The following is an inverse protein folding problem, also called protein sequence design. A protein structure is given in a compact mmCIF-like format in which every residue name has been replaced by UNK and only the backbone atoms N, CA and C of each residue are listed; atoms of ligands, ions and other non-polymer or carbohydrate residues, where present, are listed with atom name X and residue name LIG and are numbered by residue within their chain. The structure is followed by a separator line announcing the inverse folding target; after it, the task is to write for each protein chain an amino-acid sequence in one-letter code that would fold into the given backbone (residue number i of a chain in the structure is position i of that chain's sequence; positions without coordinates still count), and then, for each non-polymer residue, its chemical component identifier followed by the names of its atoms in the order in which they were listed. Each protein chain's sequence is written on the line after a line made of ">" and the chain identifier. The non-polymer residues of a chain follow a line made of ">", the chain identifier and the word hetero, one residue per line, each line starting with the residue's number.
data_IF_662778351194
#
_entry.id   IF_662778351194
#
_cell.length_a   1.000
_cell.length_b   1.000
_cell.length_c   1.000
_cell.angle_alpha   90.00
_cell.angle_beta   90.00
_cell.angle_gamma   90.00
#
_symmetry.space_group_name_H-M   'P 1'
#
loop_
_entity.id
_entity.type
_entity.pdbx_description
1 polymer ?
#
# COMPACT_ATOMS: atom_id res chain seq x y z
N UNK A 1 -33.84 -2.71 23.44
CA UNK A 1 -32.45 -3.45 23.62
C UNK A 1 -31.17 -2.61 22.80
N UNK A 2 -30.41 -2.39 23.90
CA UNK A 2 -29.11 -1.75 23.21
C UNK A 2 -28.39 -2.66 22.72
N UNK A 3 -27.73 -2.53 21.04
CA UNK A 3 -26.93 -3.03 20.34
C UNK A 3 -25.79 -2.79 21.00
N UNK A 4 -24.53 -3.53 21.72
CA UNK A 4 -23.12 -3.49 21.94
C UNK A 4 -22.36 -3.99 21.16
N UNK A 5 -21.97 -3.17 19.46
CA UNK A 5 -21.13 -3.01 18.82
C UNK A 5 -19.79 -2.20 19.73
N UNK A 6 -19.01 -3.46 20.71
CA UNK A 6 -17.64 -2.70 21.03
C UNK A 6 -16.66 -3.69 20.35
N UNK A 7 -16.41 -3.06 19.20
CA UNK A 7 -15.19 -3.98 19.04
C UNK A 7 -14.27 -3.31 19.22
N UNK A 8 -13.00 -4.16 19.83
CA UNK A 8 -12.20 -3.27 20.68
C UNK A 8 -11.25 -2.43 19.38
N UNK A 9 -10.27 -1.79 19.47
CA UNK A 9 -9.26 -1.26 18.71
C UNK A 9 -8.32 -1.99 18.56
N UNK A 10 -7.54 -2.15 17.17
CA UNK A 10 -6.91 -3.19 17.41
C UNK A 10 -5.70 -3.17 18.36
N UNK A 11 -5.18 -3.96 18.86
CA UNK A 11 -3.66 -3.34 19.50
C UNK A 11 -2.91 -3.73 18.54
N UNK A 12 -1.34 -2.98 17.86
CA UNK A 12 -0.59 -3.73 17.70
C UNK A 12 -0.13 -4.87 18.14
N UNK A 13 0.03 -6.27 17.00
CA UNK A 13 0.55 -7.48 17.81
C UNK A 13 2.16 -7.32 17.60
N UNK A 14 1.97 -7.44 19.19
CA UNK A 14 3.38 -7.78 19.64
C UNK A 14 3.89 -9.47 19.26
N UNK A 15 4.58 -9.55 18.30
CA UNK A 15 5.22 -10.90 18.19
C UNK A 15 4.50 -12.26 18.13
N UNK A 16 3.25 -12.51 17.82
CA UNK A 16 3.05 -13.98 17.33
C UNK A 16 3.32 -13.72 16.10
N UNK A 17 4.06 -15.13 15.73
CA UNK A 17 3.99 -15.30 14.58
C UNK A 17 2.58 -15.27 13.82
N UNK A 18 2.49 -14.54 12.84
CA UNK A 18 1.21 -14.59 12.19
C UNK A 18 0.58 -16.26 11.52
N UNK A 19 -0.55 -16.73 11.73
CA UNK A 19 -1.26 -17.32 10.84
C UNK A 19 -0.84 -17.99 9.62
N UNK A 20 0.27 -19.07 9.51
CA UNK A 20 0.29 -19.37 8.06
C UNK A 20 -0.75 -19.77 7.40
N UNK A 21 -1.09 -19.54 6.33
CA UNK A 21 -1.87 -20.08 5.05
C UNK A 21 -2.49 -21.62 6.24
N UNK A 22 -3.66 -21.83 5.72
CA UNK A 22 -4.04 -23.04 5.71
C UNK A 22 -3.49 -24.19 4.78
N UNK A 23 -3.22 -25.34 4.80
CA UNK A 23 -2.79 -26.50 3.57
C UNK A 23 -1.97 -27.66 4.50
N UNK A 24 -1.10 -28.72 3.35
CA UNK A 24 0.18 -29.46 3.87
C UNK A 24 1.61 -28.64 3.25
N UNK A 25 2.76 -28.95 4.45
CA UNK A 25 3.67 -28.27 4.00
C UNK A 25 3.86 -28.62 2.38
N UNK A 26 4.93 -27.90 2.24
CA UNK A 26 5.53 -28.02 0.33
C UNK A 26 6.20 -29.55 0.58
N UNK A 27 5.58 -30.20 -0.12
CA UNK A 27 6.07 -31.64 -0.74
C UNK A 27 7.68 -31.66 -1.33
N UNK A 28 8.62 -31.94 -0.99
CA UNK A 28 9.86 -32.21 -1.54
C UNK A 28 10.24 -31.90 -2.89
N UNK A 29 9.21 -32.84 -3.57
CA UNK A 29 8.87 -32.64 -5.13
C UNK A 29 8.69 -31.16 -6.11
N UNK A 30 7.77 -30.64 -5.06
CA UNK A 30 7.49 -29.41 -5.47
C UNK A 30 9.03 -28.13 -4.93
N UNK A 31 9.21 -28.25 -4.10
CA UNK A 31 10.53 -27.80 -4.11
C UNK A 31 11.70 -27.53 -5.47
N UNK A 32 12.23 -29.20 -5.41
CA UNK A 32 12.59 -29.43 -6.49
C UNK A 32 12.12 -29.00 -8.06
N UNK A 33 11.11 -28.88 -8.16
CA UNK A 33 10.74 -28.77 -9.46
C UNK A 33 11.18 -26.80 -9.22
N UNK A 34 10.75 -26.52 -8.18
CA UNK A 34 10.87 -25.00 -7.77
C UNK A 34 11.79 -24.71 -8.47
N UNK A 35 13.11 -24.99 -7.31
CA UNK A 35 14.48 -25.07 -7.69
C UNK A 35 14.52 -25.11 -9.31
N UNK A 36 14.53 -25.80 -10.19
CA UNK A 36 14.45 -26.31 -11.49
C UNK A 36 13.68 -25.23 -12.00
N UNK A 37 13.14 -24.97 -11.64
CA UNK A 37 12.49 -23.78 -12.70
C UNK A 37 12.78 -22.83 -12.22
N UNK A 38 13.39 -22.19 -11.06
CA UNK A 38 14.14 -21.34 -10.85
C UNK A 38 15.29 -21.01 -11.76
N UNK A 39 16.01 -21.46 -12.21
CA UNK A 39 17.49 -22.29 -13.39
C UNK A 39 17.07 -21.69 -14.32
N UNK A 40 15.92 -22.16 -14.36
CA UNK A 40 15.48 -21.87 -16.41
C UNK A 40 14.29 -21.00 -16.55
N UNK A 41 13.34 -20.38 -15.53
CA UNK A 41 12.42 -19.48 -16.05
C UNK A 41 13.14 -18.09 -15.71
N UNK A 42 12.75 -17.22 -17.14
CA UNK A 42 13.39 -15.72 -16.92
C UNK A 42 12.29 -14.60 -15.82
N UNK A 43 11.28 -15.40 -15.25
CA UNK A 43 10.76 -14.40 -14.92
C UNK A 43 10.48 -12.92 -14.81
N UNK A 44 10.86 -12.46 -16.44
CA UNK A 44 10.46 -11.66 -17.14
C UNK A 44 9.72 -10.18 -16.27
N UNK A 45 8.67 -10.20 -16.31
CA UNK A 45 7.74 -8.82 -15.43
C UNK A 45 8.42 -8.81 -13.78
N UNK A 46 8.20 -10.02 -13.33
CA UNK A 46 8.62 -9.70 -12.02
C UNK A 46 10.08 -9.48 -11.57
N UNK A 47 11.21 -9.45 -12.34
CA UNK A 47 12.58 -8.90 -12.59
C UNK A 47 12.42 -7.72 -13.02
N UNK A 48 11.12 -7.07 -13.45
CA UNK A 48 11.11 -5.72 -13.49
C UNK A 48 10.75 -4.62 -12.17
N UNK A 49 10.63 -5.23 -11.04
CA UNK A 49 10.28 -4.79 -9.63
C UNK A 49 11.79 -4.75 -9.47
N UNK A 50 12.04 -3.40 -9.44
CA UNK A 50 13.47 -2.47 -9.11
C UNK A 50 13.77 -1.58 -8.30
N UNK A 51 12.17 -1.49 -7.01
CA UNK A 51 12.10 -0.52 -5.98
C UNK A 51 11.55 -1.28 -5.23
N UNK A 52 12.09 -1.31 -3.75
CA UNK A 52 10.92 -1.22 -2.36
C UNK A 52 10.64 -0.11 -1.59
N UNK A 53 9.61 0.20 -1.47
CA UNK A 53 9.20 1.11 -0.59
C UNK A 53 8.29 0.44 0.41
N UNK A 54 8.69 1.44 1.64
CA UNK A 54 7.95 0.75 2.65
C UNK A 54 7.12 2.43 3.01
N UNK A 55 5.57 2.23 3.12
CA UNK A 55 4.79 3.35 3.23
C UNK A 55 3.76 2.98 4.74
N UNK A 56 2.49 3.32 4.36
CA UNK A 56 1.51 3.07 5.31
C UNK A 56 0.52 3.54 4.59
N UNK A 57 -0.71 2.59 4.38
CA UNK A 57 -2.09 2.48 4.32
C UNK A 57 -3.17 3.04 5.09
N UNK A 58 -3.84 3.48 4.76
CA UNK A 58 -5.63 3.23 5.46
C UNK A 58 -6.72 2.89 4.43
N UNK A 59 -7.55 2.06 5.31
CA UNK A 59 -8.63 1.74 4.47
C UNK A 59 -9.82 2.79 4.62
N UNK A 60 -9.95 3.16 3.10
CA UNK A 60 -11.11 4.06 2.62
C UNK A 60 -12.15 3.66 3.20
N UNK A 61 -12.69 3.14 3.98
CA UNK A 61 -14.38 2.89 4.43
C UNK A 61 -13.56 2.81 6.16
N UNK A 62 -13.01 2.42 6.82
CA UNK A 62 -12.33 2.94 8.09
C UNK A 62 -10.80 2.90 8.38
N UNK A 63 -11.10 4.10 8.40
CA UNK A 63 -9.35 5.03 8.41
C UNK A 63 -8.91 4.60 10.10
N UNK A 64 -9.35 3.41 10.82
CA UNK A 64 -8.51 3.03 11.96
C UNK A 64 -7.83 2.19 11.58
N UNK A 65 -7.99 1.46 10.45
CA UNK A 65 -7.66 0.36 9.71
C UNK A 65 -6.09 0.96 8.97
N UNK A 66 -5.03 0.45 9.67
CA UNK A 66 -3.91 1.35 9.19
C UNK A 66 -2.51 0.27 8.99
N UNK A 67 -2.41 0.20 7.53
CA UNK A 67 -0.88 -1.00 7.35
C UNK A 67 0.25 -0.83 7.41
N UNK A 68 1.12 -1.01 7.53
CA UNK A 68 2.31 -0.95 7.42
C UNK A 68 2.74 -1.92 5.70
N UNK A 69 2.74 -1.88 4.96
CA UNK A 69 2.51 -1.79 3.58
C UNK A 69 4.20 -1.66 2.82
N UNK A 70 4.73 -3.04 1.56
CA UNK A 70 5.78 -2.66 0.86
C UNK A 70 5.62 -2.53 -0.17
N UNK A 71 5.90 -2.14 -0.66
CA UNK A 71 5.33 -2.32 -2.57
C UNK A 71 7.08 -2.00 -3.15
N UNK A 72 6.88 -3.19 -4.10
CA UNK A 72 7.79 -3.48 -4.95
C UNK A 72 7.33 -2.89 -6.37
N UNK A 73 8.17 -2.16 -6.66
CA UNK A 73 7.94 -1.18 -7.63
C UNK A 73 8.36 -1.88 -9.13
N UNK A 74 7.51 -1.29 -10.25
CA UNK A 74 7.91 -1.29 -11.64
C UNK A 74 7.52 -0.55 -12.65
N UNK A 75 8.28 0.21 -12.96
CA UNK A 75 8.57 1.34 -13.96
C UNK A 75 7.78 0.99 -15.69
N UNK A 76 6.34 1.00 -15.93
CA UNK A 76 6.16 0.79 -17.13
C UNK A 76 6.33 2.43 -18.01
N UNK A 77 6.44 3.15 -17.75
CA UNK A 77 7.15 4.78 -18.42
C UNK A 77 7.65 5.77 -16.87
N UNK A 78 7.43 7.08 -17.43
CA UNK A 78 8.12 8.16 -16.62
C UNK A 78 6.81 8.35 -15.76
N UNK A 79 5.69 8.31 -16.61
CA UNK A 79 3.99 8.77 -15.65
C UNK A 79 3.54 7.72 -15.21
N UNK A 80 4.02 6.17 -14.80
CA UNK A 80 2.90 5.03 -14.92
C UNK A 80 3.85 4.03 -13.84
N UNK A 81 3.40 3.49 -12.86
CA UNK A 81 4.29 2.76 -12.71
C UNK A 81 2.92 1.63 -11.69
N UNK A 82 3.54 0.56 -11.44
CA UNK A 82 2.71 -0.60 -10.98
C UNK A 82 3.57 -1.22 -9.41
N UNK A 83 2.98 -1.74 -9.04
CA UNK A 83 3.12 -1.69 -7.44
C UNK A 83 2.39 -3.25 -7.09
N UNK A 84 3.07 -4.71 -6.74
CA UNK A 84 2.99 -5.99 -5.99
C UNK A 84 3.15 -5.01 -4.50
N UNK A 85 1.93 -5.40 -4.19
CA UNK A 85 2.20 -5.04 -2.48
C UNK A 85 2.10 -5.92 -1.45
N UNK A 86 2.87 -6.11 -0.78
CA UNK A 86 3.52 -7.16 0.38
C UNK A 86 2.64 -6.46 1.47
N UNK A 87 2.79 -7.51 3.01
CA UNK A 87 2.18 -7.16 4.18
C UNK A 87 3.84 -7.35 4.97
N UNK A 88 5.13 -7.60 4.53
CA UNK A 88 6.34 -7.44 5.26
C UNK A 88 7.29 -7.77 3.59
N UNK A 89 8.54 -7.15 4.12
CA UNK A 89 9.39 -7.74 3.10
C UNK A 89 10.89 -9.11 3.53
N UNK A 90 9.72 -9.99 4.67
CA UNK A 90 10.09 -10.86 4.95
C UNK A 90 10.18 -12.16 3.74
N UNK A 91 11.00 -12.85 3.77
CA UNK A 91 10.51 -14.17 2.75
C UNK A 91 9.52 -14.61 2.81
N UNK A 92 8.32 -14.89 3.71
CA UNK A 92 6.94 -15.59 3.54
C UNK A 92 6.12 -14.84 3.55
N UNK A 93 6.29 -13.05 3.28
CA UNK A 93 5.58 -11.97 3.29
C UNK A 93 4.16 -12.74 2.03
N UNK A 94 3.45 -11.92 1.84
CA UNK A 94 1.78 -12.18 1.34
C UNK A 94 1.60 -11.04 0.37
N UNK A 95 1.79 -11.62 -0.75
CA UNK A 95 0.55 -10.70 -1.88
C UNK A 95 -0.18 -10.49 -1.25
N UNK A 96 -0.52 -9.07 -0.25
CA UNK A 96 -1.80 -8.36 0.18
C UNK A 96 -2.50 -7.68 -1.42
N UNK A 97 -1.91 -7.09 -2.36
CA UNK A 97 -2.16 -5.93 -3.06
C UNK A 97 -1.79 -5.61 -4.48
N UNK A 98 -2.72 -4.92 -5.06
CA UNK A 98 -1.94 -4.16 -5.98
C UNK A 98 -1.93 -2.70 -6.00
N UNK A 99 -1.04 -1.57 -6.34
CA UNK A 99 -1.28 -0.47 -6.65
C UNK A 99 -0.82 -0.15 -7.58
N UNK A 100 -1.31 1.25 -8.38
CA UNK A 100 -1.01 1.69 -9.81
C UNK A 100 -0.94 3.04 -9.46
N UNK A 101 0.51 3.70 -9.40
CA UNK A 101 0.88 5.24 -9.52
C UNK A 101 1.13 6.08 -10.98
N UNK A 102 0.36 7.12 -10.81
CA UNK A 102 0.40 7.73 -12.01
C UNK A 102 0.55 9.22 -11.75
N UNK A 103 1.13 10.04 -12.85
CA UNK A 103 1.75 11.11 -12.69
C UNK A 103 0.38 12.48 -13.12
N UNK A 104 0.67 13.42 -11.92
CA UNK A 104 -0.68 14.65 -12.21
C UNK A 104 -1.26 15.03 -13.73
N UNK A 105 -0.34 14.74 -14.84
CA UNK A 105 -0.92 14.69 -15.97
C UNK A 105 -1.64 13.54 -16.35
N UNK A 106 -1.79 12.29 -15.96
CA UNK A 106 -2.35 11.08 -16.36
C UNK A 106 -3.71 11.12 -15.37
N UNK A 107 -3.14 11.80 -14.69
CA UNK A 107 -4.64 11.87 -13.31
C UNK A 107 -5.96 12.58 -13.79
N UNK A 108 -5.29 13.80 -14.17
CA UNK A 108 -6.33 15.00 -14.90
C UNK A 108 -7.25 14.21 -16.03
N UNK A 109 -6.30 13.77 -16.93
CA UNK A 109 -7.31 12.72 -17.88
C UNK A 109 -8.64 11.96 -17.47
N UNK A 110 -8.47 11.64 -15.90
CA UNK A 110 -9.11 10.26 -15.83
C UNK A 110 -10.66 11.14 -15.88
N UNK A 111 -11.78 9.87 -15.59
CA UNK A 111 -13.29 10.94 -15.39
C UNK A 111 -13.17 11.02 -13.81
N UNK A 112 -14.11 12.19 -13.60
CA UNK A 112 -14.36 12.48 -11.93
C UNK A 112 -14.54 11.19 -11.16
N UNK A 113 -15.40 10.54 -11.38
CA UNK A 113 -15.89 9.42 -10.93
C UNK A 113 -14.55 8.39 -10.75
N UNK A 114 -13.63 8.16 -11.48
CA UNK A 114 -12.39 7.14 -11.54
C UNK A 114 -11.19 8.47 -10.43
N UNK A 115 -10.90 8.82 -10.61
CA UNK A 115 -10.64 9.80 -9.83
C UNK A 115 -10.80 10.06 -8.03
N UNK A 116 -11.66 9.88 -7.87
CA UNK A 116 -12.35 9.27 -6.39
C UNK A 116 -11.70 8.47 -5.89
N UNK A 117 -11.19 7.50 -6.63
CA UNK A 117 -10.49 6.01 -6.12
C UNK A 117 -9.18 6.29 -5.83
N UNK A 118 -8.60 7.35 -6.35
CA UNK A 118 -7.13 7.72 -6.32
C UNK A 118 -6.67 8.69 -4.80
N UNK A 119 -5.66 8.47 -4.15
CA UNK A 119 -4.82 9.33 -3.24
C UNK A 119 -3.85 9.83 -3.40
N UNK A 120 -3.86 11.03 -3.17
CA UNK A 120 -2.55 11.50 -3.38
C UNK A 120 -1.41 11.55 -2.86
N UNK A 121 0.05 11.45 -3.35
CA UNK A 121 1.39 11.13 -1.94
C UNK A 121 2.17 11.93 -1.57
N UNK A 122 1.60 13.28 -1.99
CA UNK A 122 2.12 14.79 -1.40
C UNK A 122 2.77 14.24 0.27
N UNK A 123 1.45 14.44 0.92
CA UNK A 123 1.62 13.78 2.49
C UNK A 123 2.44 13.34 2.95
N UNK A 124 2.11 11.91 2.58
CA UNK A 124 3.63 10.83 2.99
C UNK A 124 4.30 10.75 2.73
N UNK A 125 4.71 11.38 1.63
CA UNK A 125 6.22 11.67 1.32
C UNK A 125 6.87 12.64 1.91
N UNK A 126 6.11 13.91 1.68
CA UNK A 126 6.95 15.24 2.76
C UNK A 126 6.93 15.06 3.91
N UNK A 127 6.03 13.96 4.97
CA UNK A 127 5.83 13.82 6.42
C UNK A 127 7.16 13.16 6.65
N UNK A 128 7.83 12.40 5.63
CA UNK A 128 8.48 10.86 5.74
C UNK A 128 7.92 9.69 6.35
N UNK A 129 6.83 9.59 5.88
CA UNK A 129 6.27 8.35 5.95
C UNK A 129 6.29 7.17 5.15
N UNK A 130 6.80 7.98 4.10
CA UNK A 130 7.83 6.89 2.85
C UNK A 130 9.05 6.95 2.80
N UNK A 131 9.36 5.61 3.05
CA UNK A 131 10.73 5.44 2.48
C UNK A 131 11.40 4.24 2.11
N UNK A 132 12.10 4.85 0.87
CA UNK A 132 12.80 3.60 -0.03
C UNK A 132 14.01 2.71 0.87
N UNK A 133 13.77 1.45 1.01
CA UNK A 133 14.28 0.74 1.87
C UNK A 133 15.86 0.31 0.91
N UNK A 134 16.81 0.91 2.27
CA UNK A 134 18.11 0.79 2.19
C UNK A 134 18.54 1.68 1.04
N UNK A 135 18.09 2.52 0.47
CA UNK A 135 18.55 3.84 -0.34
C UNK A 135 18.65 5.20 0.84
N UNK A 136 19.58 5.64 0.59
CA UNK A 136 19.68 6.70 1.17
C UNK A 136 18.81 7.99 0.58
N UNK A 137 18.45 8.48 0.92
CA UNK A 137 17.80 9.88 0.74
C UNK A 137 18.29 10.83 -0.43
N UNK A 138 19.22 11.63 0.27
CA UNK A 138 20.45 12.24 -1.25
C UNK A 138 20.34 11.30 -2.38
N UNK A 139 20.28 9.80 -2.62
CA UNK A 139 20.19 9.11 -4.09
C UNK A 139 19.14 9.60 -4.59
N UNK A 140 18.05 9.60 -4.07
CA UNK A 140 16.84 9.82 -4.29
C UNK A 140 15.50 10.93 -4.26
N UNK A 141 16.28 11.62 -3.73
CA UNK A 141 15.75 13.41 -3.50
C UNK A 141 15.02 14.23 -4.81
N UNK A 142 15.24 13.62 -6.20
CA UNK A 142 14.16 13.80 -7.34
C UNK A 142 13.18 13.14 -7.51
N UNK A 143 13.57 11.63 -7.31
CA UNK A 143 12.23 10.24 -7.67
C UNK A 143 11.37 11.10 -6.21
N UNK A 144 12.31 11.12 -5.20
CA UNK A 144 11.25 11.37 -3.94
C UNK A 144 10.01 12.69 -4.76
N UNK A 145 10.73 13.73 -4.82
CA UNK A 145 9.94 15.17 -5.48
C UNK A 145 9.05 15.24 -6.52
N UNK A 146 9.32 14.26 -7.19
CA UNK A 146 8.19 13.58 -8.34
C UNK A 146 7.07 12.96 -8.10
N UNK A 147 7.57 11.39 -7.04
CA UNK A 147 6.27 11.15 -6.53
C UNK A 147 5.53 11.52 -5.88
N UNK A 148 5.68 12.84 -4.80
CA UNK A 148 5.02 13.38 -4.12
C UNK A 148 3.81 14.26 -4.93
N UNK A 149 4.45 14.32 -6.54
CA UNK A 149 3.32 15.28 -7.57
C UNK A 149 2.61 13.58 -8.13
N UNK A 150 2.72 12.68 -7.25
CA UNK A 150 1.77 11.38 -7.99
C UNK A 150 0.83 11.13 -7.40
N UNK A 151 -0.81 10.60 -8.09
CA UNK A 151 -1.26 9.60 -7.52
C UNK A 151 -1.36 8.14 -7.13
N UNK A 152 -1.96 7.64 -6.58
CA UNK A 152 -2.36 6.18 -6.24
C UNK A 152 -3.53 5.44 -6.08
N UNK A 153 -3.62 4.34 -6.38
CA UNK A 153 -4.86 3.70 -6.62
C UNK A 153 -4.39 2.38 -6.67
N UNK A 154 -4.18 2.05 -4.60
CA UNK A 154 -4.33 0.83 -3.92
C UNK A 154 -5.36 0.14 -3.44
N UNK A 155 -5.37 -1.23 -4.03
CA UNK A 155 -6.69 -2.30 -3.71
C UNK A 155 -6.17 -3.35 -3.02
N UNK A 156 -6.29 -3.57 -1.62
CA UNK A 156 -5.74 -4.47 -0.95
C UNK A 156 -6.70 -5.67 -0.97
N UNK A 157 -6.67 -6.72 -1.15
CA UNK A 157 -6.95 -8.09 -1.94
C UNK A 157 -7.25 -8.78 -0.59
N UNK A 158 -5.99 -8.94 0.22
CA UNK A 158 -6.11 -10.00 1.12
C UNK A 158 -6.01 -9.50 2.71
N UNK A 159 -6.86 -9.58 3.45
CA UNK A 159 -6.96 -8.69 5.01
C UNK A 159 -6.20 -9.36 5.81
N UNK A 160 -5.20 -10.01 5.70
CA UNK A 160 -4.23 -10.50 6.54
C UNK A 160 -4.20 -9.65 7.93
N UNK A 161 -4.24 -8.72 8.24
CA UNK A 161 -4.54 -8.16 9.81
C UNK A 161 -5.65 -8.23 10.83
N UNK A 162 -6.51 -8.53 9.78
CA UNK A 162 -8.15 -9.22 10.24
C UNK A 162 -8.01 -10.07 10.69
N UNK A 163 -6.99 -11.50 10.45
CA UNK A 163 -6.40 -12.62 10.66
C UNK A 163 -7.25 -13.42 9.39
N UNK A 164 -7.34 -13.12 8.21
CA UNK A 164 -7.86 -13.69 7.09
C UNK A 164 -6.20 -14.81 6.49
N UNK A 165 -6.77 -15.97 6.67
CA UNK A 165 -5.75 -17.29 6.36
C UNK A 165 -5.60 -16.99 4.93
N UNK A 166 -6.72 -16.95 4.41
CA UNK A 166 -6.97 -16.80 2.63
C UNK A 166 -7.34 -15.89 2.41
N UNK A 167 -7.41 -15.25 1.18
CA UNK A 167 -8.05 -13.64 0.32
C UNK A 167 -9.78 -14.05 0.20
N UNK A 168 -10.06 -14.14 1.29
CA UNK A 168 -11.66 -14.57 1.57
C UNK A 168 -13.00 -13.13 1.47
N UNK A 169 -12.36 -12.38 1.52
CA UNK A 169 -13.32 -11.08 1.70
C UNK A 169 -12.81 -9.95 0.39
N UNK A 170 -13.84 -9.08 0.18
CA UNK A 170 -14.14 -8.05 -1.10
C UNK A 170 -12.84 -7.24 -0.83
N UNK A 171 -12.67 -6.89 -1.96
CA UNK A 171 -11.04 -5.97 -1.99
C UNK A 171 -11.51 -4.54 -1.31
N UNK A 172 -10.47 -4.28 -0.29
CA UNK A 172 -10.19 -2.97 0.31
C UNK A 172 -10.03 -2.21 -0.98
N UNK A 173 -10.49 -0.42 -0.75
CA UNK A 173 -10.19 0.85 -1.16
C UNK A 173 -8.76 1.05 -0.20
N UNK A 174 -7.79 1.39 -0.42
CA UNK A 174 -6.82 1.83 0.57
C UNK A 174 -5.91 2.98 -0.24
N UNK A 175 -5.98 3.99 1.04
CA UNK A 175 -5.93 5.33 0.64
C UNK A 175 -4.41 5.39 1.49
N UNK A 176 -3.74 6.86 0.60
CA UNK A 176 -2.74 7.18 1.58
C UNK A 176 -2.94 8.44 3.17
N UNK A 177 -1.90 8.44 3.75
CA UNK A 177 -2.25 9.04 5.22
C UNK A 177 -2.42 10.74 4.83
N UNK A 178 -2.83 11.33 6.19
CA UNK A 178 -2.79 12.86 6.01
C UNK A 178 -2.82 13.35 7.57
N UNK A 179 -2.72 14.56 6.91
CA UNK A 179 -2.02 15.36 8.62
C UNK A 179 -3.26 15.60 9.29
N UNK A 180 -4.33 14.94 8.58
CA UNK A 180 -5.36 15.63 9.98
C UNK A 180 -6.10 14.06 10.44
N UNK A 181 -6.54 14.29 11.72
CA UNK A 181 -7.18 13.03 12.04
C UNK A 181 -9.02 13.33 11.29
N UNK A 182 -9.38 11.77 10.93
CA UNK A 182 -8.71 10.72 11.38
C UNK A 182 -7.86 9.98 10.34
N UNK A 183 -7.29 10.79 9.64
CA UNK A 183 -6.46 10.35 8.26
C UNK A 183 -5.04 9.76 8.79
N UNK A 184 -4.50 10.53 10.11
CA UNK A 184 -3.12 10.60 10.66
C UNK A 184 -2.88 9.07 11.07
N UNK A 185 -0.88 8.80 10.83
CA UNK A 185 -0.94 7.25 11.07
C UNK A 185 -0.55 7.50 12.42
N UNK A 186 -0.68 6.00 13.12
CA UNK A 186 -0.91 5.38 14.46
C UNK A 186 0.97 5.75 14.97
N UNK A 187 1.56 6.28 15.93
CA UNK A 187 3.09 7.02 16.06
C UNK A 187 3.73 5.67 16.32
N UNK A 188 2.79 4.64 16.62
CA UNK A 188 3.59 3.09 16.74
C UNK A 188 4.09 2.46 15.99
N UNK A 189 2.83 2.05 14.51
CA UNK A 189 3.56 2.10 13.42
C UNK A 189 4.67 2.71 12.83
N UNK A 190 4.87 3.94 12.70
CA UNK A 190 6.12 4.46 12.39
C UNK A 190 6.72 4.64 13.38
N UNK A 191 7.14 4.31 14.64
CA UNK A 191 8.31 3.72 15.47
C UNK A 191 8.31 2.50 14.95
N UNK A 192 7.51 1.63 14.76
CA UNK A 192 8.19 0.15 14.42
C UNK A 192 8.99 0.16 13.31
N UNK A 193 8.67 0.85 12.37
CA UNK A 193 9.18 0.68 10.60
C UNK A 193 10.23 1.53 11.08
N UNK A 194 10.57 2.41 11.72
CA UNK A 194 11.62 3.49 11.64
C UNK A 194 12.74 2.37 12.46
N UNK A 195 12.66 2.29 13.79
CA UNK A 195 13.82 1.00 14.17
C UNK A 195 13.93 -0.07 13.34
N UNK A 196 13.29 -1.06 12.95
CA UNK A 196 13.76 -1.33 11.58
C UNK A 196 14.43 -1.67 10.87
N UNK A 197 14.16 -0.40 10.26
CA UNK A 197 14.66 0.04 8.45
C UNK A 197 15.74 1.47 9.09
N UNK A 198 16.01 1.44 10.18
CA UNK A 198 17.19 2.12 10.83
C UNK A 198 17.10 3.95 10.26
N UNK A 199 15.93 4.18 10.01
CA UNK A 199 15.03 5.67 9.72
C UNK A 199 14.47 6.83 10.65
N UNK A 200 14.96 7.48 10.64
CA UNK A 200 13.94 9.13 11.41
C UNK A 200 13.24 9.30 10.45
N UNK A 201 12.09 9.13 10.44
CA UNK A 201 10.45 9.85 10.32
C UNK A 201 10.46 11.24 11.18
N UNK A 202 11.21 11.46 11.98
CA UNK A 202 10.79 13.04 12.39
C UNK A 202 11.11 14.13 12.11
N UNK A 203 10.94 15.24 12.56
CA UNK A 203 10.86 16.35 12.50
C UNK A 203 12.67 16.52 12.42
N UNK A 204 13.55 15.97 12.68
CA UNK A 204 14.88 15.85 12.64
C UNK A 204 15.75 15.07 11.45
N UNK A 205 15.05 14.37 10.81
CA UNK A 205 15.23 13.09 10.23
C UNK A 205 14.91 13.45 8.42
N UNK A 206 13.84 12.44 7.73
CA UNK A 206 13.41 12.36 6.60
C UNK A 206 12.48 13.76 6.48
N UNK A 207 11.81 13.96 7.29
CA UNK A 207 10.60 15.04 7.27
C UNK A 207 11.62 16.65 7.25
N UNK A 208 12.64 16.69 7.88
CA UNK A 208 13.86 17.74 7.67
C UNK A 208 14.44 17.50 6.64
N UNK A 209 14.66 16.68 6.26
CA UNK A 209 15.69 16.41 4.94
C UNK A 209 14.24 16.51 3.38
N UNK A 210 12.89 16.87 3.74
CA UNK A 210 12.24 16.82 2.89
C UNK A 210 12.00 18.59 2.70
N UNK A 211 11.84 19.24 3.80
CA UNK A 211 11.32 20.50 3.50
C UNK A 211 11.55 21.59 2.65
N UNK A 212 12.62 21.57 2.00
CA UNK A 212 12.76 22.22 0.95
C UNK A 212 12.56 21.35 -0.50
N UNK A 213 11.67 20.77 -0.59
CA UNK A 213 11.55 19.86 -1.51
C UNK A 213 10.05 20.05 -2.24
N UNK A 214 9.95 20.62 -3.30
CA UNK A 214 9.26 21.31 -3.65
C UNK A 214 7.46 20.15 -3.55
N UNK A 215 6.78 20.78 -3.61
CA UNK A 215 5.20 20.38 -3.24
C UNK A 215 4.67 20.61 -4.50
N UNK A 216 3.50 20.03 -4.93
CA UNK A 216 2.56 20.05 -5.82
C UNK A 216 1.83 21.35 -5.51
N UNK A 217 1.69 22.40 -6.97
CA UNK A 217 1.18 23.36 -6.65
C UNK A 217 -0.13 23.69 -6.28
N UNK A 218 -1.13 22.53 -6.06
CA UNK A 218 -2.49 22.11 -6.25
C UNK A 218 -2.75 20.46 -6.19
N UNK A 219 -3.58 20.24 -5.45
CA UNK A 219 -3.99 18.57 -5.19
C UNK A 219 -5.57 18.65 -5.74
N UNK A 220 -5.72 17.91 -6.70
CA UNK A 220 -6.94 17.89 -6.99
C UNK A 220 -8.41 17.57 -5.81
N UNK A 221 -9.08 18.12 -5.75
CA UNK A 221 -10.51 17.74 -4.45
C UNK A 221 -10.62 16.56 -5.07
N UNK A 222 -10.93 15.98 -5.81
CA UNK A 222 -10.85 14.27 -6.32
C UNK A 222 -10.28 13.58 -5.75
N UNK A 223 -9.11 14.01 -5.72
CA UNK A 223 -7.99 12.81 -4.97
C UNK A 223 -8.66 12.64 -3.05
N UNK A 224 -8.05 11.70 -2.90
CA UNK A 224 -8.51 11.79 -1.11
C UNK A 224 -9.82 11.98 -1.20
N UNK A 225 -10.86 11.91 -2.08
CA UNK A 225 -11.74 12.54 -1.75
C UNK A 225 -12.98 11.55 -0.01
N UNK A 226 -12.14 10.92 0.39
CA UNK A 226 -12.86 10.37 1.93
C UNK A 226 -12.30 11.61 2.89
N UNK A 227 -11.75 12.16 2.51
CA UNK A 227 -11.64 13.85 3.60
C UNK A 227 -12.70 14.53 3.05
N UNK A 228 -13.58 14.15 2.65
CA UNK A 228 -14.63 14.75 2.95
C UNK A 228 -15.91 13.68 3.50
N UNK A 229 -15.51 12.80 4.11
CA UNK A 229 -16.67 12.07 4.99
C UNK A 229 -17.01 10.95 4.07
N UNK A 230 -16.61 10.65 3.14
CA UNK A 230 -17.14 9.48 1.97
C UNK A 230 -16.07 8.30 1.46
N UNK A 231 -16.38 7.60 2.17
CA UNK A 231 -15.76 6.05 1.91
C UNK A 231 -16.15 5.35 0.54
N UNK A 232 -15.43 4.24 0.38
CA UNK A 232 -15.73 3.47 -1.06
C UNK A 232 -15.58 2.04 -0.56
N UNK A 233 -16.37 1.36 -0.20
CA UNK A 233 -16.91 -0.22 -0.03
C UNK A 233 -16.72 -1.16 -1.51
N UNK A 234 -16.07 -2.12 -1.73
CA UNK A 234 -16.48 -2.86 -3.16
C UNK A 234 -17.70 -3.90 -2.16
N UNK A 235 -18.86 -4.35 -3.21
CA UNK A 235 -19.81 -5.19 -2.79
C UNK A 235 -19.96 -6.26 -3.90
N UNK A 236 -19.90 -7.70 -3.52
CA UNK A 236 -19.49 -8.52 -4.59
C UNK A 236 -21.23 -8.83 -4.46
N UNK A 237 -21.96 -8.62 -6.03
CA UNK A 237 -23.22 -9.24 -6.27
C UNK A 237 -23.44 -10.01 -6.84
N UNK A 238 -24.12 -11.37 -6.68
CA UNK A 238 -24.56 -12.53 -7.35
C UNK A 238 -25.11 -11.59 -9.20
N UNK A 239 -24.59 -11.97 -10.16
CA UNK A 239 -25.41 -12.23 -11.29
C UNK A 239 -25.41 -12.84 -12.26
N UNK A 240 -26.65 -12.52 -12.66
CA UNK A 240 -26.73 -13.92 -13.73
C UNK A 240 -26.50 -13.76 -14.97
N UNK A 241 -25.55 -14.84 -16.09
CA UNK A 241 -25.71 -14.95 -17.31
C UNK A 241 -26.46 -15.69 -18.02
N UNK A 242 -27.64 -15.39 -19.17
CA UNK A 242 -28.03 -16.27 -19.97
C UNK A 242 -27.06 -16.71 -20.55
N UNK A 243 -27.09 -18.34 -20.33
CA UNK A 243 -26.37 -19.36 -21.26
C UNK A 243 -27.07 -19.20 -22.52
N UNK A 244 -27.38 -18.80 -23.29
CA UNK A 244 -27.78 -18.84 -24.69
C UNK A 244 -27.86 -19.99 -25.14
N UNK A 245 -28.62 -20.96 -25.31
CA UNK A 245 -28.38 -21.87 -25.97
C UNK A 245 -28.67 -21.96 -27.74
#
# INVERSE_FOLDING_TARGET
>A
MPSSDQNPAATPASGTAEPAPPGRPTAVSSQVLDMGAQLVQALKPVRQMKQHACSFALDAHDLRRQLEVHHLVSRLNQDVLQCAVYDSDEPSARLIGVEYIVSDTIFESLPPEEKRLWHSHAYEVKAGLRTDVGVREALQSSETARLSKTYGKFWCTWQVDRGDQLPLSAPALMVSPQATEPGRVCAELVRGRDERYRVDSSAGGLKADRVEMDEPEWINPNADYWLHGMGFAVDVVPCFFFLGR
#
